data_IF_318825227844
#
_entry.id   IF_318825227844
#
_cell.length_a   1.000
_cell.length_b   1.000
_cell.length_c   1.000
_cell.angle_alpha   90.00
_cell.angle_beta   90.00
_cell.angle_gamma   90.00
#
_symmetry.space_group_name_H-M   'P 1'
#
loop_
_entity.id
_entity.type
_entity.pdbx_description
1 polymer ?
#
# COMPACT_ATOMS: atom_id res chain seq x y z
N UNK A 1 48.32 7.18 -24.02
CA UNK A 1 47.37 7.78 -23.27
C UNK A 1 46.16 6.71 -23.58
N UNK A 2 45.44 6.27 -22.26
CA UNK A 2 44.41 5.48 -22.21
C UNK A 2 43.14 6.75 -21.90
N UNK A 3 42.07 6.23 -23.21
CA UNK A 3 40.80 7.01 -22.66
C UNK A 3 40.06 6.34 -21.95
N UNK A 4 39.69 7.33 -21.03
CA UNK A 4 38.69 7.16 -20.06
C UNK A 4 37.11 6.80 -20.24
N UNK A 5 36.64 5.47 -20.43
CA UNK A 5 35.43 5.54 -20.84
C UNK A 5 34.26 6.05 -19.25
N UNK A 6 33.44 7.39 -19.75
CA UNK A 6 32.80 7.60 -18.53
C UNK A 6 31.24 6.91 -18.81
N UNK A 7 31.18 5.75 -18.00
CA UNK A 7 30.06 5.13 -18.07
C UNK A 7 29.01 6.21 -17.31
N UNK A 8 28.37 6.83 -17.93
CA UNK A 8 27.02 7.41 -17.81
C UNK A 8 25.87 6.35 -17.25
N UNK A 9 25.64 6.17 -16.18
CA UNK A 9 24.38 5.05 -15.60
C UNK A 9 23.24 6.12 -15.40
N UNK A 10 22.84 6.06 -16.65
CA UNK A 10 21.24 6.71 -16.83
C UNK A 10 19.77 5.95 -16.29
N UNK A 11 20.00 6.09 -15.21
CA UNK A 11 19.00 5.63 -14.12
C UNK A 11 17.75 5.90 -15.18
N UNK A 12 17.18 4.81 -16.27
CA UNK A 12 15.66 5.14 -16.71
C UNK A 12 14.79 4.69 -15.27
N UNK A 13 14.16 5.58 -14.95
CA UNK A 13 12.64 5.05 -14.11
C UNK A 13 12.14 4.79 -14.97
N UNK A 14 11.31 3.59 -15.21
CA UNK A 14 10.85 3.15 -15.92
C UNK A 14 9.08 3.67 -15.30
N UNK A 15 8.85 4.69 -16.19
CA UNK A 15 7.29 5.38 -15.67
C UNK A 15 6.39 4.09 -16.54
N UNK A 16 6.32 3.43 -15.86
CA UNK A 16 5.31 2.53 -15.67
C UNK A 16 3.76 2.79 -15.73
N UNK A 17 3.42 3.53 -16.74
CA UNK A 17 1.96 3.65 -17.28
C UNK A 17 1.42 2.74 -17.36
N UNK A 18 1.24 1.63 -16.21
CA UNK A 18 -0.03 0.82 -16.44
C UNK A 18 -1.07 1.19 -16.89
N UNK A 19 -2.11 1.64 -17.69
CA UNK A 19 -3.49 1.97 -18.05
C UNK A 19 -4.18 1.19 -17.30
N UNK A 20 -4.90 1.50 -15.95
CA UNK A 20 -5.68 1.15 -15.23
C UNK A 20 -5.72 1.55 -13.87
N UNK A 21 -6.91 2.14 -13.42
CA UNK A 21 -7.31 2.10 -12.10
C UNK A 21 -6.29 1.88 -10.65
N UNK A 22 -4.92 1.11 -11.23
CA UNK A 22 -4.00 0.88 -9.85
C UNK A 22 -2.78 1.57 -10.24
N UNK A 23 -3.00 2.96 -10.23
CA UNK A 23 -1.71 3.61 -10.46
C UNK A 23 -1.01 3.91 -9.07
N UNK A 24 -1.77 3.48 -7.93
CA UNK A 24 -1.03 3.82 -6.40
C UNK A 24 -0.06 2.92 -6.34
N UNK A 25 1.14 3.43 -5.63
CA UNK A 25 2.28 1.95 -5.16
C UNK A 25 2.35 2.49 -3.94
N UNK A 26 2.07 1.02 -3.15
CA UNK A 26 2.07 0.66 -1.56
C UNK A 26 3.45 -0.29 -1.56
N UNK A 27 4.14 0.14 -0.52
CA UNK A 27 5.56 -0.42 -0.13
C UNK A 27 5.00 -1.22 1.31
N UNK A 28 4.95 -2.71 0.97
CA UNK A 28 4.57 -2.74 2.45
C UNK A 28 6.04 -3.15 2.94
N UNK A 29 5.94 -2.52 4.58
CA UNK A 29 7.25 -2.81 5.03
C UNK A 29 6.80 -3.90 6.82
N UNK A 30 6.04 -3.79 6.86
CA UNK A 30 5.52 -4.71 8.35
C UNK A 30 4.16 -5.45 8.07
N UNK A 31 3.59 -6.60 8.20
CA UNK A 31 2.17 -7.33 8.43
C UNK A 31 2.37 -7.70 9.81
N UNK A 32 0.87 -7.59 10.30
CA UNK A 32 0.64 -8.09 11.71
C UNK A 32 -0.66 -9.48 11.13
N UNK A 33 -0.82 -9.99 12.45
CA UNK A 33 -2.33 -10.34 12.30
C UNK A 33 -2.61 -9.65 13.61
N UNK A 34 -4.16 -9.23 13.90
CA UNK A 34 -4.45 -8.33 14.80
C UNK A 34 -5.72 -9.52 15.26
N UNK A 35 -5.96 -10.05 16.96
CA UNK A 35 -6.72 -10.54 17.13
C UNK A 35 -7.70 -9.62 17.55
N UNK A 36 -8.65 -9.92 18.08
CA UNK A 36 -10.14 -9.10 17.90
C UNK A 36 -10.54 -10.18 19.68
N UNK A 37 -10.63 -9.62 20.60
CA UNK A 37 -10.89 -9.91 22.20
C UNK A 37 -12.24 -11.06 22.02
N UNK A 38 -12.02 -12.24 22.01
CA UNK A 38 -13.56 -12.82 21.28
C UNK A 38 -13.49 -13.27 20.23
N UNK A 39 -13.15 -13.09 19.52
CA UNK A 39 -13.05 -14.32 17.74
C UNK A 39 -11.54 -14.90 17.74
N UNK A 40 -12.25 -15.89 16.90
CA UNK A 40 -11.05 -16.70 16.23
C UNK A 40 -10.44 -15.83 15.18
N UNK A 41 -11.19 -15.64 14.18
CA UNK A 41 -10.67 -14.80 13.23
C UNK A 41 -9.68 -13.60 13.54
N UNK A 42 -8.57 -14.10 12.71
CA UNK A 42 -7.60 -12.28 12.44
C UNK A 42 -7.84 -11.69 11.26
N UNK A 43 -7.56 -10.36 11.58
CA UNK A 43 -7.74 -9.54 10.97
C UNK A 43 -6.52 -8.98 10.33
N UNK A 44 -6.00 -8.51 9.20
CA UNK A 44 -4.58 -8.31 8.87
C UNK A 44 -4.42 -7.01 8.92
N UNK A 45 -3.17 -6.42 9.51
CA UNK A 45 -2.85 -4.93 9.48
C UNK A 45 -1.43 -4.82 8.92
N UNK A 46 -1.44 -3.99 8.23
CA UNK A 46 -0.07 -3.78 7.33
C UNK A 46 0.72 -2.30 7.74
N UNK A 47 2.05 -2.29 8.17
CA UNK A 47 2.81 -0.69 7.89
C UNK A 47 3.21 -0.30 6.62
N UNK A 48 2.95 0.47 5.89
CA UNK A 48 3.24 0.85 4.89
C UNK A 48 3.85 2.07 4.08
N UNK A 49 4.41 2.37 3.61
CA UNK A 49 4.81 3.88 2.57
C UNK A 49 3.72 3.81 1.11
N UNK A 50 3.41 4.78 1.41
CA UNK A 50 2.24 5.54 -0.16
C UNK A 50 2.63 6.92 -0.15
N UNK A 51 3.11 7.64 -1.27
CA UNK A 51 3.66 8.96 -1.42
C UNK A 51 4.68 9.62 -0.75
N UNK A 52 5.17 8.39 0.36
CA UNK A 52 6.59 9.07 0.90
C UNK A 52 5.61 8.92 2.47
N UNK A 53 4.41 8.98 2.63
CA UNK A 53 3.88 9.00 4.12
C UNK A 53 3.62 7.23 4.57
N UNK A 54 4.22 7.37 6.01
CA UNK A 54 3.78 6.01 6.39
C UNK A 54 2.30 5.65 7.09
N UNK A 55 1.87 4.72 7.17
CA UNK A 55 0.18 4.44 6.70
C UNK A 55 0.02 3.28 7.24
N UNK A 56 -0.82 3.24 8.34
CA UNK A 56 -1.35 1.96 8.53
C UNK A 56 -2.30 1.32 7.78
N UNK A 57 -2.39 0.18 7.28
CA UNK A 57 -3.55 -0.59 6.80
C UNK A 57 -4.66 -1.25 7.39
N UNK A 58 -5.65 -1.56 7.57
CA UNK A 58 -6.50 -2.43 8.45
C UNK A 58 -7.01 -3.56 6.68
N UNK A 59 -7.22 -4.44 7.16
CA UNK A 59 -8.26 -5.60 5.99
C UNK A 59 -9.48 -5.31 6.13
N UNK A 60 -10.54 -5.28 5.23
CA UNK A 60 -11.73 -5.05 5.71
C UNK A 60 -12.43 -6.66 5.57
N UNK A 61 -11.38 -7.50 5.13
CA UNK A 61 -11.44 -9.19 5.33
C UNK A 61 -11.09 -9.35 6.18
N UNK A 62 -11.42 -10.79 6.87
CA UNK A 62 -10.30 -11.65 7.93
C UNK A 62 -9.93 -13.11 6.67
N UNK A 63 -8.87 -12.46 6.60
CA UNK A 63 -7.23 -13.64 5.57
C UNK A 63 -7.10 -14.92 5.84
N UNK A 64 -6.81 -14.32 7.68
CA UNK A 64 -6.16 -15.19 8.52
C UNK A 64 -4.80 -15.53 8.07
N UNK A 65 -3.91 -15.01 7.38
CA UNK A 65 -2.80 -14.85 6.75
C UNK A 65 -2.21 -13.61 6.91
N UNK A 66 -0.57 -13.64 6.57
CA UNK A 66 0.11 -12.47 6.35
C UNK A 66 0.47 -11.95 4.52
N UNK A 67 0.10 -10.84 3.78
CA UNK A 67 0.45 -10.64 3.04
C UNK A 67 2.12 -10.43 3.35
N UNK A 68 2.99 -10.96 2.13
CA UNK A 68 4.26 -10.92 1.88
C UNK A 68 4.95 -9.44 1.72
N UNK A 69 5.85 -8.76 2.52
CA UNK A 69 6.33 -7.43 2.44
C UNK A 69 6.70 -7.11 0.67
N UNK A 70 6.83 -5.50 0.43
CA UNK A 70 7.54 -5.21 -0.77
C UNK A 70 6.35 -4.73 -1.48
N UNK A 71 6.14 -4.58 -3.17
CA UNK A 71 5.97 -3.16 -3.51
C UNK A 71 4.80 -3.96 -4.34
N UNK A 72 3.46 -2.94 -4.31
CA UNK A 72 2.18 -3.60 -4.26
C UNK A 72 1.35 -2.68 -5.59
N UNK A 73 0.51 -3.07 -6.39
CA UNK A 73 -0.15 -2.05 -7.14
C UNK A 73 -1.38 -1.70 -5.93
N UNK A 74 -1.95 -0.50 -6.10
CA UNK A 74 -2.90 -0.15 -5.40
C UNK A 74 -3.88 0.73 -6.53
N UNK A 75 -5.59 1.10 -6.09
CA UNK A 75 -5.95 1.90 -6.12
C UNK A 75 -7.06 2.33 -5.41
N UNK A 76 -6.82 3.65 -5.27
CA UNK A 76 -8.11 4.49 -4.08
C UNK A 76 -9.54 4.31 -4.26
N UNK A 77 -9.82 3.71 -3.54
CA UNK A 77 -11.14 3.43 -3.85
C UNK A 77 -12.40 4.44 -3.47
N UNK A 78 -11.58 4.54 -1.68
CA UNK A 78 -12.79 5.78 -1.62
C UNK A 78 -11.70 7.05 -0.92
N UNK A 79 -11.88 8.24 -0.85
CA UNK A 79 -11.29 9.15 -0.15
C UNK A 79 -11.98 10.40 -0.11
N UNK A 80 -12.78 10.11 1.22
CA UNK A 80 -13.58 11.02 1.86
C UNK A 80 -13.52 11.55 3.40
N UNK A 81 -13.45 12.75 3.33
CA UNK A 81 -13.29 13.70 4.69
C UNK A 81 -14.55 14.23 5.54
N UNK A 82 -14.49 13.34 6.55
CA UNK A 82 -15.86 13.38 7.24
C UNK A 82 -16.40 14.78 7.54
N UNK A 83 -17.71 14.61 6.92
CA UNK A 83 -18.76 15.54 6.95
C UNK A 83 -18.27 17.01 6.58
N UNK A 84 -17.20 17.17 5.94
CA UNK A 84 -16.60 18.39 4.56
C UNK A 84 -15.48 19.00 5.49
N UNK A 85 -15.22 18.72 7.17
CA UNK A 85 -14.08 18.35 7.63
C UNK A 85 -12.21 17.99 6.69
N UNK A 86 -11.77 19.40 6.67
CA UNK A 86 -10.11 18.81 6.09
C UNK A 86 -9.27 17.94 6.97
N UNK A 87 -9.22 17.84 8.28
CA UNK A 87 -9.02 16.89 9.49
C UNK A 87 -8.83 15.74 9.61
N UNK A 88 -10.27 15.20 9.16
CA UNK A 88 -10.46 13.73 9.60
C UNK A 88 -10.33 13.00 7.45
N UNK A 89 -9.68 11.94 7.64
CA UNK A 89 -10.30 11.16 6.50
C UNK A 89 -10.43 10.19 6.76
N UNK A 90 -11.14 9.40 5.56
CA UNK A 90 -10.92 7.98 5.15
C UNK A 90 -11.15 7.89 4.15
N UNK A 91 -9.98 7.19 3.90
CA UNK A 91 -9.71 6.31 3.00
C UNK A 91 -9.36 4.72 2.79
N UNK A 92 -9.95 4.16 1.55
CA UNK A 92 -9.66 2.95 0.92
C UNK A 92 -9.18 2.45 0.17
N UNK A 93 -7.83 1.64 -0.37
CA UNK A 93 -7.32 1.35 -1.20
C UNK A 93 -7.62 -0.08 -1.32
N UNK A 94 -7.71 -0.58 -2.29
CA UNK A 94 -7.36 -1.95 -3.11
C UNK A 94 -6.56 -2.39 -4.07
N UNK A 95 -6.05 -3.41 -3.16
CA UNK A 95 -4.41 -3.74 -3.53
C UNK A 95 -4.81 -5.27 -4.84
N UNK A 96 -3.76 -4.68 -5.67
CA UNK A 96 -3.52 -5.95 -6.43
C UNK A 96 -2.39 -7.11 -6.22
N UNK A 97 -3.32 -8.11 -5.73
CA UNK A 97 -1.91 -9.45 -5.29
C UNK A 97 -1.78 -10.08 -6.81
N UNK A 98 -0.13 -10.87 -6.51
CA UNK A 98 0.39 -11.51 -7.68
C UNK A 98 -0.34 -12.65 -7.91
N UNK A 99 -1.60 -13.00 -7.31
CA UNK A 99 -2.73 -13.70 -8.55
C UNK A 99 -3.89 -13.42 -9.32
N UNK A 100 -3.80 -12.08 -9.07
CA UNK A 100 -4.95 -11.15 -9.55
C UNK A 100 -5.91 -10.94 -8.70
N UNK A 101 -6.23 -11.73 -7.81
CA UNK A 101 -6.70 -11.08 -6.98
C UNK A 101 -6.34 -9.94 -6.49
N UNK A 102 -7.88 -9.28 -5.92
CA UNK A 102 -7.70 -8.01 -5.35
C UNK A 102 -8.04 -7.89 -3.32
N UNK A 103 -7.47 -6.88 -2.88
CA UNK A 103 -8.19 -6.95 -0.80
C UNK A 103 -8.36 -5.58 -1.00
N UNK A 104 -8.84 -4.95 -0.28
CA UNK A 104 -9.54 -3.62 0.47
C UNK A 104 -8.74 -3.73 1.88
N UNK A 105 -7.94 -2.66 1.97
CA UNK A 105 -7.91 -2.16 3.26
C UNK A 105 -8.32 -0.82 3.66
N UNK A 106 -8.73 -0.57 4.70
CA UNK A 106 -8.75 0.78 5.36
C UNK A 106 -7.54 1.30 6.11
N UNK A 107 -7.56 2.67 5.81
CA UNK A 107 -5.99 3.32 6.62
C UNK A 107 -6.77 3.37 8.17
N UNK A 108 -6.23 2.91 9.26
CA UNK A 108 -6.26 3.44 10.23
C UNK A 108 -5.31 3.62 11.06
N UNK A 109 -4.62 4.32 10.43
CA UNK A 109 -2.75 4.83 11.53
C UNK A 109 -2.13 5.63 10.46
N UNK A 110 -2.02 6.69 10.92
CA UNK A 110 -0.72 7.41 10.19
C UNK A 110 0.25 8.20 11.09
N UNK A 111 1.52 7.79 10.81
CA UNK A 111 2.91 8.68 11.23
C UNK A 111 3.74 9.65 10.66
N UNK A 112 4.72 9.92 11.12
CA UNK A 112 5.83 10.84 10.45
C UNK A 112 7.48 10.13 10.93
#
# INVERSE_FOLDING_TARGET
MKPHVLFLLVCSSLAWAGSGDYNVNIHVTATHMLKEPGDSARRQQLDVIIDGKKLQLESETIPNALLSLGDYKAKQVKNDHWRGATYDSYEVYEVLLPDKNTRRFIVVGQSE
#
